data_IF_003411583324
#
_entry.id   IF_003411583324
#
_cell.length_a   1.000
_cell.length_b   1.000
_cell.length_c   1.000
_cell.angle_alpha   90.00
_cell.angle_beta   90.00
_cell.angle_gamma   90.00
#
_symmetry.space_group_name_H-M   'P 1'
#
loop_
_entity.id
_entity.type
_entity.pdbx_description
1 polymer ?
#
# COMPACT_ATOMS: atom_id res chain seq x y z
N UNK A 1 -8.66 2.14 -24.81
CA UNK A 1 -8.13 1.05 -23.80
C UNK A 1 -6.93 0.99 -23.67
N UNK A 2 -5.69 2.27 -24.05
CA UNK A 2 -4.40 2.43 -24.28
C UNK A 2 -4.34 3.59 -22.48
N UNK A 3 -5.09 4.48 -22.93
CA UNK A 3 -5.02 6.12 -21.93
C UNK A 3 -5.65 5.62 -20.63
N UNK A 4 -6.11 4.29 -20.18
CA UNK A 4 -6.84 4.15 -18.86
C UNK A 4 -5.39 3.32 -18.12
N UNK A 5 -4.51 2.65 -18.84
CA UNK A 5 -3.42 2.44 -18.00
C UNK A 5 -1.92 3.20 -17.26
N UNK A 6 -2.56 4.48 -17.64
CA UNK A 6 -1.57 5.11 -17.71
C UNK A 6 -1.53 6.05 -16.39
N UNK A 7 -2.51 6.36 -15.23
CA UNK A 7 -2.84 6.80 -14.44
C UNK A 7 -3.05 5.75 -13.13
N UNK A 8 -1.75 5.18 -12.71
CA UNK A 8 -1.81 3.71 -11.46
C UNK A 8 -1.75 4.53 -10.28
N UNK A 9 -0.70 5.87 -10.67
CA UNK A 9 0.27 6.01 -9.72
C UNK A 9 -0.14 7.44 -9.29
N UNK A 10 -1.06 7.46 -7.89
CA UNK A 10 -1.15 8.65 -7.42
C UNK A 10 -0.30 8.62 -5.85
N UNK A 11 -0.06 10.36 -5.95
CA UNK A 11 0.70 10.93 -4.79
C UNK A 11 -0.50 11.48 -4.30
N UNK A 12 -0.98 11.56 -2.93
CA UNK A 12 -1.21 12.87 -1.84
C UNK A 12 -0.53 13.78 -1.86
N UNK A 13 0.24 14.25 -1.92
CA UNK A 13 1.37 15.66 -1.82
C UNK A 13 0.52 16.21 -0.30
N UNK A 14 1.60 17.02 1.13
CA UNK A 14 1.13 16.93 1.98
C UNK A 14 0.64 18.65 2.00
N UNK A 15 -0.27 18.47 2.74
CA UNK A 15 -0.85 20.21 3.70
C UNK A 15 -0.94 19.60 5.02
N UNK A 16 -0.85 20.69 5.89
CA UNK A 16 -0.35 21.03 7.47
C UNK A 16 -1.25 19.69 7.63
N UNK A 17 -0.91 19.23 9.13
CA UNK A 17 -1.27 18.10 10.09
C UNK A 17 -3.16 18.41 9.77
N UNK A 18 -4.29 17.56 9.71
CA UNK A 18 -4.94 17.67 10.15
C UNK A 18 -5.92 17.94 8.50
N UNK A 19 -5.17 17.87 7.55
CA UNK A 19 -6.24 18.50 6.00
C UNK A 19 -7.39 17.29 5.60
N UNK A 20 -7.00 16.07 6.11
CA UNK A 20 -7.98 15.22 5.62
C UNK A 20 -7.46 13.91 4.80
N UNK A 21 -5.87 13.99 5.13
CA UNK A 21 -5.07 12.64 4.28
C UNK A 21 -5.56 11.04 4.66
N UNK A 22 -5.53 11.17 6.42
CA UNK A 22 -5.57 9.78 6.83
C UNK A 22 -7.29 9.78 6.48
N UNK A 23 -8.07 10.40 6.96
CA UNK A 23 -9.52 9.68 6.45
C UNK A 23 -9.84 9.79 4.84
N UNK A 24 -9.65 10.54 3.93
CA UNK A 24 -9.11 10.19 2.87
C UNK A 24 -8.93 8.34 2.43
N UNK A 25 -7.96 8.12 3.12
CA UNK A 25 -7.10 6.75 2.73
C UNK A 25 -7.77 5.40 3.55
N UNK A 26 -8.22 6.13 4.82
CA UNK A 26 -8.99 5.37 5.80
C UNK A 26 -10.64 5.32 4.81
N UNK A 27 -11.08 5.85 4.24
CA UNK A 27 -12.32 5.50 3.40
C UNK A 27 -11.94 4.45 2.32
N UNK A 28 -10.94 5.35 1.35
CA UNK A 28 -10.13 4.68 -0.04
C UNK A 28 -9.71 3.05 0.52
N UNK A 29 -9.19 3.09 1.94
CA UNK A 29 -9.25 1.84 2.34
C UNK A 29 -10.06 0.79 3.55
N UNK A 30 -11.18 1.21 2.88
CA UNK A 30 -12.55 0.86 3.36
C UNK A 30 -12.30 0.40 5.36
N UNK A 31 -11.77 1.42 5.77
CA UNK A 31 -11.33 1.12 6.96
C UNK A 31 -12.20 2.07 7.92
N UNK A 32 -13.24 2.93 7.04
CA UNK A 32 -13.95 4.06 7.31
C UNK A 32 -15.38 3.91 6.34
N UNK A 33 -16.02 5.22 6.87
CA UNK A 33 -17.58 5.04 5.39
C UNK A 33 -17.33 6.91 5.10
N UNK A 34 -17.44 6.58 4.11
CA UNK A 34 -18.04 8.43 3.49
C UNK A 34 -19.52 8.75 4.46
N UNK A 35 -19.54 9.86 4.72
CA UNK A 35 -20.82 10.46 4.98
C UNK A 35 -22.17 10.77 3.74
N UNK A 36 -20.85 10.94 3.15
CA UNK A 36 -21.94 11.17 1.56
C UNK A 36 -21.01 10.57 0.37
N UNK A 37 -21.31 11.03 -0.77
CA UNK A 37 -20.62 10.53 -1.64
C UNK A 37 -20.85 9.19 -2.42
N UNK A 38 -19.71 9.01 -3.28
CA UNK A 38 -19.71 7.42 -3.77
C UNK A 38 -18.16 6.94 -3.98
N UNK A 39 -17.32 5.77 -3.46
CA UNK A 39 -16.95 5.25 -3.67
C UNK A 39 -16.44 4.64 -4.86
N UNK A 40 -16.10 4.37 -5.86
CA UNK A 40 -16.26 3.40 -6.77
C UNK A 40 -14.67 2.45 -6.66
N UNK A 41 -14.62 0.91 -6.34
CA UNK A 41 -13.44 0.73 -6.28
C UNK A 41 -13.01 -0.54 -7.33
N UNK A 42 -12.33 -0.65 -8.55
CA UNK A 42 -12.64 -1.68 -9.63
C UNK A 42 -14.49 -2.00 -10.08
N UNK A 43 -14.47 -1.00 -10.32
CA UNK A 43 -15.67 -1.17 -11.27
C UNK A 43 -17.02 -1.07 -10.00
N UNK A 44 -16.69 -1.57 -8.97
CA UNK A 44 -17.96 -1.80 -7.86
C UNK A 44 -18.13 -0.38 -7.06
N UNK A 45 -19.23 -0.08 -6.95
CA UNK A 45 -19.70 0.99 -5.90
C UNK A 45 -19.80 0.56 -4.63
N UNK A 46 -18.94 0.93 -3.56
CA UNK A 46 -18.25 0.30 -2.60
C UNK A 46 -19.18 1.46 -1.30
N UNK A 47 -19.67 2.56 -1.75
CA UNK A 47 -20.04 3.39 -0.58
C UNK A 47 -21.47 2.76 0.74
N UNK A 48 -21.69 1.77 0.05
CA UNK A 48 -23.24 0.79 0.53
C UNK A 48 -22.77 -0.26 1.13
N UNK A 49 -21.57 -0.45 1.14
CA UNK A 49 -21.45 -1.69 1.63
C UNK A 49 -21.07 -2.17 3.43
N UNK A 50 -21.35 -3.27 3.57
CA UNK A 50 -21.75 -3.31 5.05
C UNK A 50 -19.94 -3.50 5.54
N UNK A 51 -19.82 -3.81 7.00
CA UNK A 51 -18.54 -3.87 7.45
C UNK A 51 -18.20 -5.12 7.17
N UNK A 52 -19.11 -6.26 7.09
CA UNK A 52 -18.54 -7.70 6.70
C UNK A 52 -18.00 -7.48 5.11
N UNK A 53 -18.67 -6.66 4.19
CA UNK A 53 -18.24 -6.78 2.56
C UNK A 53 -17.15 -5.42 2.82
N UNK A 54 -16.80 -4.75 3.57
CA UNK A 54 -16.18 -3.90 3.39
C UNK A 54 -14.46 -4.59 3.60
N UNK A 55 -14.60 -5.64 5.09
CA UNK A 55 -13.09 -6.56 5.38
C UNK A 55 -13.20 -7.24 4.48
N UNK A 56 -13.98 -7.88 3.58
CA UNK A 56 -14.38 -8.55 1.99
C UNK A 56 -12.83 -7.97 1.10
N UNK A 57 -13.42 -6.83 0.77
CA UNK A 57 -12.96 -6.10 -0.29
C UNK A 57 -11.74 -5.42 0.36
N UNK A 58 -11.47 -5.33 1.56
CA UNK A 58 -10.37 -4.83 2.14
C UNK A 58 -8.69 -5.87 1.82
N UNK A 59 -9.32 -7.30 2.31
CA UNK A 59 -9.31 -8.44 2.30
C UNK A 59 -8.31 -8.49 1.13
N UNK A 60 -8.89 -8.87 0.19
CA UNK A 60 -8.78 -9.28 -1.14
C UNK A 60 -8.26 -8.21 -2.16
N UNK A 61 -8.63 -6.67 -2.07
CA UNK A 61 -8.48 -6.09 -2.99
C UNK A 61 -7.57 -4.99 -2.68
N UNK A 62 -7.36 -4.50 -1.72
CA UNK A 62 -6.29 -3.76 -1.13
C UNK A 62 -5.44 -4.02 0.11
N UNK A 63 -3.94 -3.46 -0.50
CA UNK A 63 -2.99 -4.06 0.63
C UNK A 63 -2.40 -2.47 1.07
N UNK A 64 -1.75 -2.87 1.99
CA UNK A 64 -1.41 -1.79 3.38
C UNK A 64 -0.16 -1.14 3.52
N UNK A 65 0.27 -0.32 3.30
CA UNK A 65 1.74 -0.40 3.92
C UNK A 65 1.96 0.97 4.61
N UNK A 66 2.88 0.89 5.64
CA UNK A 66 2.45 2.31 6.91
C UNK A 66 3.99 2.47 6.96
N UNK A 67 4.11 3.72 7.50
CA UNK A 67 5.54 4.67 8.02
C UNK A 67 5.96 3.43 8.67
N UNK A 68 5.64 3.05 10.02
CA UNK A 68 6.02 2.57 10.91
C UNK A 68 5.72 0.98 11.28
N UNK A 69 5.55 0.50 9.52
CA UNK A 69 5.95 -0.79 9.14
C UNK A 69 4.38 -1.80 9.45
N UNK A 70 3.91 -1.61 10.98
CA UNK A 70 2.78 -2.40 12.31
C UNK A 70 3.49 -3.64 11.71
N UNK A 71 4.58 -3.97 11.40
CA UNK A 71 4.69 -6.17 11.80
C UNK A 71 4.45 -6.36 13.28
N UNK A 72 4.13 -7.80 13.33
CA UNK A 72 4.29 -8.53 14.62
C UNK A 72 5.32 -8.62 15.25
N UNK A 73 5.71 -8.46 16.15
CA UNK A 73 7.46 -8.14 16.96
C UNK A 73 7.53 -9.39 17.18
N UNK A 74 6.65 -10.19 17.35
CA UNK A 74 6.78 -11.98 17.92
C UNK A 74 7.06 -12.68 16.55
N UNK A 75 6.37 -12.57 15.81
CA UNK A 75 6.37 -13.43 14.84
C UNK A 75 7.63 -13.17 13.60
N UNK A 76 7.87 -14.19 12.54
CA UNK A 76 8.74 -13.92 11.92
C UNK A 76 8.40 -13.15 10.30
N UNK A 77 9.29 -12.83 9.84
CA UNK A 77 8.92 -12.34 8.65
C UNK A 77 7.94 -13.17 7.76
N UNK A 78 8.70 -14.39 7.46
CA UNK A 78 7.28 -15.39 6.74
C UNK A 78 6.06 -15.33 7.73
N UNK A 79 6.23 -15.56 9.14
CA UNK A 79 4.29 -15.31 9.37
C UNK A 79 4.00 -14.15 9.47
N UNK A 80 4.57 -13.00 9.20
CA UNK A 80 3.89 -11.73 9.30
C UNK A 80 3.36 -11.55 7.48
N UNK A 81 3.77 -11.85 7.06
CA UNK A 81 3.52 -12.26 5.33
C UNK A 81 2.14 -13.53 4.85
N UNK A 82 2.11 -14.17 6.40
CA UNK A 82 1.25 -15.72 6.06
C UNK A 82 -0.29 -14.65 6.76
N UNK A 83 0.13 -13.21 7.59
CA UNK A 83 -1.21 -13.61 8.25
C UNK A 83 -2.22 -12.70 7.15
N UNK A 84 -2.41 -11.82 5.98
CA UNK A 84 -3.70 -11.91 4.93
C UNK A 84 -4.24 -13.11 4.47
N UNK A 85 -3.19 -13.77 4.28
CA UNK A 85 -3.62 -15.47 3.76
C UNK A 85 -4.26 -16.19 4.72
N UNK A 86 -3.82 -16.09 6.27
CA UNK A 86 -4.51 -16.75 7.01
C UNK A 86 -6.02 -16.60 7.19
N UNK A 87 -6.14 -15.04 6.69
CA UNK A 87 -7.86 -14.26 7.10
C UNK A 87 -8.85 -14.40 5.99
N UNK A 88 -8.09 -15.28 4.75
CA UNK A 88 -8.18 -15.59 3.57
C UNK A 88 -8.90 -16.93 3.36
N UNK A 89 -8.23 -17.94 4.71
CA UNK A 89 -8.86 -19.03 5.05
C UNK A 89 -7.84 -20.12 4.35
N UNK A 90 -6.46 -19.14 3.41
CA UNK A 90 -6.01 -20.42 3.10
C UNK A 90 -5.57 -21.28 3.96
N UNK A 91 -4.93 -22.45 3.15
CA UNK A 91 -4.34 -23.72 4.06
C UNK A 91 -3.22 -23.33 4.19
N UNK A 92 -2.48 -24.33 5.30
CA UNK A 92 -1.29 -23.53 5.81
C UNK A 92 -0.34 -24.18 5.01
N UNK A 93 -0.26 -24.95 3.84
CA UNK A 93 0.82 -25.19 3.21
C UNK A 93 0.86 -24.14 2.07
N UNK A 94 -0.23 -24.06 1.19
CA UNK A 94 -0.01 -22.84 0.20
C UNK A 94 0.01 -21.52 0.77
N UNK A 95 -0.43 -21.03 2.33
CA UNK A 95 0.13 -20.10 2.51
C UNK A 95 1.82 -19.87 2.72
N UNK A 96 2.51 -20.72 2.89
CA UNK A 96 3.87 -20.76 3.34
C UNK A 96 4.63 -20.37 2.00
N UNK A 97 4.19 -21.18 1.00
CA UNK A 97 4.42 -21.12 -0.46
C UNK A 97 4.32 -20.00 -0.93
N UNK A 98 2.98 -19.19 -0.86
CA UNK A 98 2.86 -17.91 -1.25
C UNK A 98 3.67 -16.86 -1.09
N UNK A 99 4.11 -16.82 0.55
CA UNK A 99 4.45 -15.95 1.34
C UNK A 99 6.25 -16.17 1.27
N UNK A 100 6.35 -17.28 0.61
CA UNK A 100 7.53 -17.49 0.51
C UNK A 100 7.95 -16.81 -1.32
N UNK A 101 7.53 -16.85 -1.86
CA UNK A 101 7.36 -16.30 -3.41
C UNK A 101 7.30 -14.45 -3.01
N UNK A 102 6.35 -14.65 -2.35
CA UNK A 102 6.17 -12.78 -1.70
C UNK A 102 7.69 -11.90 -1.27
N UNK A 103 8.34 -12.85 -0.22
CA UNK A 103 9.48 -12.68 0.33
C UNK A 103 10.43 -12.34 -0.53
N UNK A 104 10.45 -13.48 -0.98
CA UNK A 104 11.96 -13.53 -2.65
C UNK A 104 11.86 -12.55 -3.54
N UNK A 105 10.34 -12.16 -3.75
CA UNK A 105 9.96 -10.81 -4.67
C UNK A 105 10.57 -9.35 -4.36
N UNK A 106 10.41 -9.41 -2.71
CA UNK A 106 11.31 -8.14 -2.00
C UNK A 106 12.83 -8.51 -1.58
N UNK A 107 13.04 -9.58 -2.35
CA UNK A 107 14.60 -9.76 -2.05
C UNK A 107 14.82 -10.03 -0.36
N UNK A 108 14.18 -10.76 0.08
CA UNK A 108 14.08 -11.59 1.86
C UNK A 108 13.85 -13.08 1.71
N UNK A 109 14.20 -13.53 0.95
CA UNK A 109 14.28 -15.29 0.65
C UNK A 109 15.31 -15.76 1.49
N UNK A 110 16.11 -15.09 2.06
CA UNK A 110 17.10 -15.64 2.96
C UNK A 110 17.39 -15.03 4.33
N UNK A 111 16.15 -14.52 4.57
CA UNK A 111 15.66 -13.64 5.84
C UNK A 111 13.98 -14.44 6.61
N UNK A 112 13.46 -15.03 5.57
CA UNK A 112 12.16 -15.38 6.03
C UNK A 112 11.77 -15.91 7.55
N UNK A 113 13.31 -16.49 7.97
CA UNK A 113 12.79 -17.09 9.34
C UNK A 113 13.44 -15.74 10.49
N UNK A 114 13.65 -14.55 10.32
CA UNK A 114 14.25 -13.67 11.11
C UNK A 114 13.24 -12.84 11.32
N UNK A 115 12.74 -12.40 12.71
CA UNK A 115 12.04 -11.86 13.82
C UNK A 115 12.11 -10.05 12.99
N UNK A 116 11.49 -9.21 13.01
CA UNK A 116 11.37 -8.17 13.00
C UNK A 116 12.90 -6.92 13.48
N UNK A 117 12.88 -7.34 15.02
CA UNK A 117 14.53 -6.98 16.20
C UNK A 117 15.10 -7.26 15.45
N UNK A 118 15.26 -8.52 14.50
CA UNK A 118 16.85 -8.97 13.60
C UNK A 118 16.24 -7.70 12.03
N UNK A 119 15.94 -7.31 11.65
CA UNK A 119 15.91 -6.71 10.39
C UNK A 119 16.04 -5.28 10.21
N UNK A 120 16.64 -4.91 9.34
CA UNK A 120 17.01 -3.07 9.43
C UNK A 120 15.57 -2.63 8.81
N UNK A 121 15.67 -0.86 9.14
CA UNK A 121 14.76 -0.46 8.74
C UNK A 121 13.71 -0.85 7.33
N UNK A 122 14.73 -0.64 6.40
CA UNK A 122 14.74 -0.77 4.86
C UNK A 122 14.02 -2.73 4.61
N UNK A 123 14.51 -3.26 5.27
CA UNK A 123 13.99 -5.05 5.25
C UNK A 123 12.58 -5.18 5.47
N UNK A 124 12.92 -4.37 7.50
CA UNK A 124 10.94 -4.08 7.96
C UNK A 124 10.04 -2.99 6.97
N UNK A 125 10.54 -2.64 6.16
CA UNK A 125 9.75 -1.90 5.70
C UNK A 125 9.10 -3.11 4.01
N UNK A 126 10.54 -3.59 3.30
CA UNK A 126 10.14 -4.77 2.78
C UNK A 126 9.21 -6.15 2.86
N UNK A 127 9.23 -6.38 4.15
CA UNK A 127 8.28 -7.36 4.53
C UNK A 127 6.59 -6.88 4.98
N UNK A 128 6.86 -6.14 5.05
CA UNK A 128 5.34 -4.82 5.32
C UNK A 128 4.76 -4.80 3.78
N UNK A 129 5.51 -4.55 2.66
CA UNK A 129 5.46 -4.67 1.61
C UNK A 129 4.99 -6.39 0.86
N UNK A 130 5.72 -7.15 0.87
CA UNK A 130 5.33 -8.15 0.61
C UNK A 130 4.37 -8.79 1.17
N UNK A 131 3.75 -8.22 2.86
CA UNK A 131 2.70 -8.78 3.27
C UNK A 131 1.21 -7.82 2.85
N UNK A 132 1.75 -6.77 1.83
CA UNK A 132 0.56 -5.94 1.57
C UNK A 132 0.29 -6.94 0.26
N UNK A 133 1.46 -7.42 -0.76
CA UNK A 133 1.10 -7.68 -1.85
C UNK A 133 0.66 -8.91 -2.08
N UNK A 134 0.64 -9.87 -0.95
CA UNK A 134 0.60 -11.60 -0.87
C UNK A 134 -1.26 -11.98 -1.45
N UNK A 135 -1.65 -11.46 -0.74
CA UNK A 135 -3.32 -11.58 -1.28
C UNK A 135 -3.34 -10.96 -3.27
N UNK A 136 -2.65 -10.52 -3.75
CA UNK A 136 -2.85 -9.55 -5.07
C UNK A 136 -3.53 -8.68 -5.22
N UNK A 137 -3.29 -7.51 -4.26
CA UNK A 137 -4.19 -6.82 -4.28
C UNK A 137 -4.86 -5.86 -5.73
N UNK A 138 -5.60 -4.85 -5.78
CA UNK A 138 -5.79 -3.68 -7.09
C UNK A 138 -5.08 -2.60 -6.78
N UNK A 139 -5.19 -2.56 -5.21
CA UNK A 139 -4.89 -1.27 -4.79
C UNK A 139 -3.53 -1.48 -3.55
N UNK A 140 -2.43 -0.14 -3.84
CA UNK A 140 -1.78 -0.44 -2.48
C UNK A 140 -1.90 1.15 -1.91
N UNK A 141 -2.13 1.19 -1.13
CA UNK A 141 -2.29 2.52 -0.04
C UNK A 141 -1.25 2.20 1.05
N UNK A 142 0.33 3.09 0.37
CA UNK A 142 1.13 4.10 1.37
C UNK A 142 0.84 5.25 2.02
N UNK A 143 1.33 4.98 3.24
CA UNK A 143 1.57 5.86 4.04
C UNK A 143 2.77 6.20 4.22
N UNK A 144 3.21 7.37 4.00
CA UNK A 144 4.66 7.96 4.26
C UNK A 144 5.43 6.90 4.08
N UNK A 145 5.68 5.62 2.79
CA UNK A 145 6.82 4.74 2.86
C UNK A 145 8.07 4.68 3.40
N UNK A 146 8.39 5.40 3.15
CA UNK A 146 9.60 5.99 3.26
C UNK A 146 10.37 6.68 4.64
N UNK A 147 9.52 7.43 5.20
CA UNK A 147 9.69 8.24 6.17
C UNK A 147 10.55 8.10 7.53
N UNK A 148 10.96 6.48 7.51
CA UNK A 148 11.53 6.20 8.65
C UNK A 148 12.75 5.36 8.20
N UNK A 149 12.66 5.60 7.17
CA UNK A 149 14.40 4.94 6.27
C UNK A 149 15.36 5.96 5.93
N UNK A 150 16.54 5.68 5.88
CA UNK A 150 17.68 6.46 5.23
C UNK A 150 17.38 6.38 3.59
N UNK A 151 18.09 7.10 2.89
CA UNK A 151 17.30 7.62 1.27
C UNK A 151 18.10 6.17 0.92
N UNK A 152 19.14 5.56 0.66
CA UNK A 152 19.25 4.10 -0.16
C UNK A 152 18.19 3.26 0.59
N UNK A 153 17.91 3.09 1.49
CA UNK A 153 16.53 2.18 1.82
C UNK A 153 15.42 2.82 1.16
N UNK A 154 15.43 4.11 1.50
CA UNK A 154 13.65 4.61 0.56
C UNK A 154 13.80 4.50 -0.91
N UNK A 155 15.02 4.14 -1.68
CA UNK A 155 15.26 4.62 -3.06
C UNK A 155 14.79 2.73 -2.87
N UNK A 156 15.64 1.82 -2.61
CA UNK A 156 15.05 0.79 -3.11
C UNK A 156 13.33 0.12 -2.75
N UNK A 157 12.83 0.70 -1.91
CA UNK A 157 11.23 1.08 -1.47
C UNK A 157 10.11 1.44 -2.71
N UNK A 158 11.08 2.53 -3.28
CA UNK A 158 10.43 3.20 -4.28
C UNK A 158 10.37 2.31 -5.39
N UNK A 159 11.78 1.88 -6.36
CA UNK A 159 11.86 0.57 -7.46
C UNK A 159 11.02 0.02 -7.29
N UNK A 160 10.48 -1.15 -6.08
CA UNK A 160 9.79 -1.45 -5.71
C UNK A 160 8.38 -1.58 -5.93
N UNK A 161 7.93 -0.17 -5.18
CA UNK A 161 6.58 0.13 -5.77
C UNK A 161 6.46 0.17 -7.26
N UNK A 162 7.30 1.14 -7.73
CA UNK A 162 7.13 1.22 -9.33
C UNK A 162 7.63 -0.60 -10.11
N UNK A 163 7.94 -0.97 -9.82
CA UNK A 163 7.90 -2.42 -10.32
C UNK A 163 6.13 -2.98 -10.76
N UNK A 164 5.94 -2.92 -9.03
CA UNK A 164 4.58 -3.28 -8.74
C UNK A 164 3.33 -2.79 -9.19
N UNK A 165 4.14 -1.15 -9.79
CA UNK A 165 2.93 -0.44 -10.62
C UNK A 165 3.30 -1.03 -12.08
N UNK A 166 4.00 -1.13 -12.90
CA UNK A 166 4.41 -1.96 -14.13
C UNK A 166 3.80 -3.07 -14.22
N UNK A 167 3.53 -3.81 -13.51
CA UNK A 167 2.78 -4.88 -13.51
C UNK A 167 1.13 -4.97 -13.14
N UNK A 168 0.73 -3.77 -13.04
CA UNK A 168 -0.61 -3.43 -13.09
C UNK A 168 -1.49 -3.15 -11.62
N UNK A 169 -0.53 -3.33 -10.83
CA UNK A 169 -1.08 -2.57 -9.71
C UNK A 169 -1.51 -1.07 -9.37
N UNK A 170 -2.05 -0.75 -8.87
CA UNK A 170 -2.61 0.77 -8.84
C UNK A 170 -2.00 1.40 -7.86
N UNK A 171 -1.12 2.28 -7.41
CA UNK A 171 -0.57 3.16 -5.91
C UNK A 171 -1.31 4.50 -5.74
N UNK A 172 -1.25 3.93 -4.47
CA UNK A 172 -1.75 5.49 -3.73
C UNK A 172 -1.18 5.71 -2.71
N UNK A 173 -0.64 6.65 -2.61
CA UNK A 173 0.65 7.43 -2.12
C UNK A 173 0.53 8.88 -1.53
N UNK A 174 0.89 8.52 0.31
CA UNK A 174 0.24 9.98 0.60
C UNK A 174 2.23 10.31 1.23
N UNK A 175 2.56 11.50 0.91
CA UNK A 175 3.83 11.88 1.19
C UNK A 175 4.32 12.84 1.61
N UNK A 176 5.15 13.69 2.16
CA UNK A 176 5.24 15.40 2.09
C UNK A 176 6.70 15.59 1.40
N UNK A 177 7.04 14.68 1.17
CA UNK A 177 8.44 14.32 0.42
C UNK A 177 7.99 14.98 -1.06
N UNK A 178 8.56 15.80 -1.80
CA UNK A 178 8.48 16.51 -2.82
C UNK A 178 9.16 15.70 -3.59
N UNK A 179 10.15 15.23 -3.70
CA UNK A 179 11.13 14.22 -4.80
C UNK A 179 10.31 12.97 -4.90
N UNK A 180 9.78 12.29 -3.79
CA UNK A 180 8.93 11.41 -3.62
C UNK A 180 7.29 11.11 -4.63
N UNK A 181 6.87 12.57 -4.28
CA UNK A 181 5.92 12.94 -4.95
C UNK A 181 5.89 13.40 -6.59
N UNK A 182 6.99 13.51 -6.91
CA UNK A 182 7.14 13.98 -8.96
C UNK A 182 7.51 13.12 -9.02
N UNK A 183 7.41 11.42 -9.05
CA UNK A 183 7.96 9.90 -9.45
C UNK A 183 6.23 9.55 -9.61
N UNK A 184 5.33 10.02 -9.20
CA UNK A 184 3.50 9.74 -9.40
C UNK A 184 3.68 10.30 -10.72
N UNK A 185 2.34 9.47 -11.79
CA UNK A 185 2.16 10.25 -12.49
C UNK A 185 1.14 11.17 -12.64
N UNK A 186 0.64 11.13 -11.18
CA UNK A 186 -0.34 12.23 -10.81
C UNK A 186 -0.44 12.10 -9.53
N UNK A 187 -0.32 13.65 -9.13
CA UNK A 187 -0.22 14.31 -7.93
C UNK A 187 -1.55 15.02 -7.33
N UNK A 188 -2.11 15.15 -5.95
CA UNK A 188 -2.85 15.40 -5.77
C UNK A 188 -2.91 16.17 -4.52
N UNK A 189 -2.87 17.48 -4.07
CA UNK A 189 -2.73 18.29 -2.92
C UNK A 189 -4.30 18.42 -2.43
N UNK A 190 -4.18 18.16 -1.11
CA UNK A 190 -5.57 17.98 0.08
C UNK A 190 -5.18 19.29 0.90
N UNK A 191 -5.76 20.75 1.08
CA UNK A 191 -5.90 21.54 2.14
C UNK A 191 -7.27 21.98 2.31
N UNK A 192 -7.04 21.82 3.72
CA UNK A 192 -8.32 22.15 4.55
C UNK A 192 -9.98 21.29 4.33
N UNK A 193 -9.46 19.84 3.71
CA UNK A 193 -10.29 18.78 3.32
C UNK A 193 -10.95 19.31 1.83
N UNK A 194 -10.19 19.99 0.94
CA UNK A 194 -10.56 20.02 -0.44
C UNK A 194 -9.44 19.51 -1.39
N UNK A 195 -9.83 19.08 -2.09
CA UNK A 195 -8.84 18.22 -3.35
C UNK A 195 -8.41 19.41 -4.46
N UNK A 196 -7.00 19.39 -4.41
CA UNK A 196 -6.88 20.44 -5.31
C UNK A 196 -6.08 19.39 -6.79
N UNK A 197 -6.39 18.78 -8.13
CA UNK A 197 -5.53 17.94 -8.73
C UNK A 197 -4.73 19.06 -9.33
N UNK A 198 -3.26 19.07 -9.23
CA UNK A 198 -1.92 19.26 -10.34
C UNK A 198 -1.93 17.86 -11.67
N UNK A 199 -2.61 17.92 -12.46
CA UNK A 199 -1.95 17.05 -13.46
C UNK A 199 -0.42 17.40 -14.05
N UNK A 200 0.24 16.61 -13.09
CA UNK A 200 1.91 16.70 -14.09
C UNK A 200 1.80 17.00 -15.95
N UNK A 201 2.32 17.71 -16.08
CA UNK A 201 2.39 18.17 -17.85
C UNK A 201 3.15 16.98 -18.11
N UNK A 202 2.51 16.40 -19.26
CA UNK A 202 3.23 15.10 -20.38
C UNK A 202 4.57 15.89 -20.84
N UNK A 203 5.98 15.81 -20.37
CA UNK A 203 6.52 16.02 -20.94
C UNK A 203 6.75 14.98 -21.95
#
# INVERSE_FOLDING_TARGET
>A
HKAIRRQRQMCIRDSPSGSGKTTLMNIVGCLDQATSGRLILDGQDISKCSDNQMSDIRLQKIGFVFQNFQLLARQSAMENVCLPLTYAGVPKKERRERAAIALERVGLGDRMSFKPTQLSGGQKQRVAIARAIVNHPKILLADEPTGALDSHSGEQVMELFQSLNDEGVSILMITHDAEIASMAQRTVEIRDGMMKSKEVAET
#
